data_IF_755853566101
#
_entry.id   IF_755853566101
#
_cell.length_a   1.000
_cell.length_b   1.000
_cell.length_c   1.000
_cell.angle_alpha   90.00
_cell.angle_beta   90.00
_cell.angle_gamma   90.00
#
_symmetry.space_group_name_H-M   'P 1'
#
loop_
_entity.id
_entity.type
_entity.pdbx_description
1 polymer ?
#
# COMPACT_ATOMS: atom_id res chain seq x y z
N UNK A 1 6.26 -3.96 13.97
CA UNK A 1 7.85 -3.25 13.92
C UNK A 1 7.40 -1.81 13.40
N UNK A 2 6.21 -1.56 13.10
CA UNK A 2 5.44 0.18 12.59
C UNK A 2 5.21 0.56 14.45
N UNK A 3 4.55 -0.26 15.22
CA UNK A 3 4.49 -0.27 16.35
C UNK A 3 5.24 0.61 17.50
N UNK A 4 6.86 -0.17 17.48
CA UNK A 4 7.93 0.48 18.14
C UNK A 4 8.27 1.43 17.72
N UNK A 5 8.31 1.96 16.01
CA UNK A 5 8.95 3.45 15.83
C UNK A 5 8.04 4.46 16.00
N UNK A 6 6.59 4.08 15.67
CA UNK A 6 5.45 5.36 15.77
C UNK A 6 5.65 5.42 17.46
N UNK A 7 5.60 4.38 18.42
CA UNK A 7 5.74 4.58 20.16
C UNK A 7 7.17 5.77 20.06
N UNK A 8 8.81 5.37 19.65
CA UNK A 8 9.83 6.03 19.57
C UNK A 8 9.46 7.30 19.43
N UNK A 9 9.22 7.85 17.66
CA UNK A 9 8.93 8.61 17.09
C UNK A 9 7.69 9.50 18.10
N UNK A 10 6.54 9.17 18.33
CA UNK A 10 5.76 10.48 18.82
C UNK A 10 6.28 10.70 20.29
N UNK A 11 7.07 9.56 21.28
CA UNK A 11 7.52 9.96 22.35
C UNK A 11 8.86 10.93 22.35
N UNK A 12 9.23 11.13 21.04
CA UNK A 12 10.96 12.18 20.95
C UNK A 12 9.64 13.42 20.47
N UNK A 13 8.60 13.55 19.94
CA UNK A 13 7.59 14.50 19.45
C UNK A 13 8.39 14.72 18.11
N UNK A 14 9.29 13.79 17.61
CA UNK A 14 9.68 14.10 15.76
C UNK A 14 8.43 13.65 14.82
N UNK A 15 8.37 14.30 14.19
CA UNK A 15 7.06 14.52 12.90
C UNK A 15 7.67 13.74 12.24
N UNK A 16 6.84 12.52 11.66
CA UNK A 16 7.11 11.22 10.55
C UNK A 16 5.57 11.18 9.87
N UNK A 17 6.15 10.54 8.47
CA UNK A 17 5.35 10.06 7.84
C UNK A 17 5.45 8.38 7.72
N UNK A 18 4.40 7.78 7.33
CA UNK A 18 4.48 6.33 6.84
C UNK A 18 3.87 5.85 5.58
N UNK A 19 4.32 5.20 5.14
CA UNK A 19 4.01 4.42 3.86
C UNK A 19 4.19 2.88 4.60
N UNK A 20 2.54 2.19 4.44
CA UNK A 20 2.71 1.06 4.78
C UNK A 20 2.19 -0.26 3.44
N UNK A 21 2.50 -1.45 3.46
CA UNK A 21 1.73 -1.92 2.48
C UNK A 21 0.39 -2.77 2.84
N UNK A 22 -0.47 -2.06 1.68
CA UNK A 22 -2.17 -3.05 2.24
C UNK A 22 -2.18 -4.00 2.04
N UNK A 23 -1.06 -4.96 1.27
CA UNK A 23 -1.15 -6.52 1.29
C UNK A 23 -2.72 -7.04 1.18
N UNK A 24 -3.49 -6.58 0.04
CA UNK A 24 -4.56 -6.91 -0.36
C UNK A 24 -4.91 -8.30 -0.52
N UNK A 25 -5.51 -8.56 0.39
CA UNK A 25 -5.92 -10.74 -0.01
C UNK A 25 -5.06 -11.79 1.15
N UNK A 26 -3.96 -10.87 1.61
CA UNK A 26 -2.86 -11.97 2.45
C UNK A 26 -3.62 -11.74 3.80
N UNK A 27 -3.48 -12.64 4.58
CA UNK A 27 -3.94 -12.96 5.82
C UNK A 27 -4.25 -11.70 6.72
N UNK A 28 -5.08 -11.32 7.60
CA UNK A 28 -4.99 -10.03 8.12
C UNK A 28 -4.80 -8.64 7.32
N UNK A 29 -4.89 -8.94 6.73
CA UNK A 29 -4.13 -7.41 5.48
C UNK A 29 -5.53 -6.75 4.80
N UNK A 30 -5.39 -5.83 4.26
CA UNK A 30 -6.18 -5.18 3.88
C UNK A 30 -7.10 -4.32 4.82
N UNK A 31 -8.25 -4.58 5.21
CA UNK A 31 -9.36 -3.97 6.27
C UNK A 31 -8.51 -4.53 7.39
N UNK A 32 -7.54 -5.23 7.23
CA UNK A 32 -6.87 -6.07 8.93
C UNK A 32 -6.04 -5.12 9.09
N UNK A 33 -5.33 -4.20 8.20
CA UNK A 33 -4.20 -3.18 8.16
C UNK A 33 -4.85 -2.25 8.53
N UNK A 34 -5.72 -1.48 8.41
CA UNK A 34 -5.87 -0.23 8.06
C UNK A 34 -6.92 -0.33 10.13
N UNK A 35 -7.18 -1.04 10.29
CA UNK A 35 -8.07 -1.80 11.60
C UNK A 35 -6.82 -1.63 12.72
N UNK A 36 -5.82 -1.87 12.20
CA UNK A 36 -4.22 -2.14 12.76
C UNK A 36 -3.80 -0.97 13.37
N UNK A 37 -3.44 -0.14 12.27
CA UNK A 37 -3.31 1.47 12.35
C UNK A 37 -3.54 2.41 13.05
N UNK A 38 -5.58 2.36 12.66
CA UNK A 38 -6.37 2.76 13.35
C UNK A 38 -5.74 2.80 14.93
N UNK A 39 -5.74 1.21 15.40
CA UNK A 39 -5.76 0.63 16.57
C UNK A 39 -4.23 1.44 17.24
N UNK A 40 -3.26 1.47 16.54
CA UNK A 40 -2.09 2.28 16.54
C UNK A 40 -2.01 3.94 17.17
N UNK A 41 -2.65 4.53 16.07
CA UNK A 41 -2.74 5.83 16.55
C UNK A 41 -3.26 6.11 17.42
N UNK A 42 -4.58 5.45 18.29
CA UNK A 42 -5.04 5.39 19.03
C UNK A 42 -4.36 5.42 20.33
N UNK A 43 -3.33 4.59 20.13
CA UNK A 43 -1.89 4.17 21.68
C UNK A 43 -1.16 5.73 21.33
N UNK A 44 -0.88 5.78 20.49
CA UNK A 44 0.32 7.12 20.22
C UNK A 44 0.11 7.81 19.62
N UNK A 45 -0.88 8.57 19.01
CA UNK A 45 -1.31 9.65 18.48
C UNK A 45 -2.60 9.94 18.38
N UNK A 46 -3.41 9.86 19.10
CA UNK A 46 -4.95 9.92 19.66
C UNK A 46 -5.78 10.70 18.96
N UNK A 47 -5.16 11.67 18.84
CA UNK A 47 -5.92 12.68 17.96
C UNK A 47 -5.40 12.55 16.16
N UNK A 48 -4.98 11.28 15.99
CA UNK A 48 -5.00 11.06 14.42
C UNK A 48 -6.22 10.12 14.44
N UNK A 49 -7.11 9.64 15.25
CA UNK A 49 -7.78 8.33 15.09
C UNK A 49 -8.95 9.04 13.97
N UNK A 50 -9.17 7.35 13.31
CA UNK A 50 -10.25 7.50 12.17
C UNK A 50 -11.51 8.36 13.08
N UNK A 51 -12.33 8.55 12.39
CA UNK A 51 -13.52 9.07 12.81
C UNK A 51 -15.08 7.82 13.18
N UNK A 52 -15.23 8.32 14.10
CA UNK A 52 -16.41 7.16 14.71
C UNK A 52 -17.76 6.26 13.54
N UNK A 53 -17.59 7.46 12.55
CA UNK A 53 -18.74 7.33 11.60
C UNK A 53 -17.93 6.45 10.41
N UNK A 54 -16.65 6.13 10.48
CA UNK A 54 -15.85 5.04 9.57
C UNK A 54 -16.12 3.67 10.12
N UNK A 55 -16.72 2.79 9.87
CA UNK A 55 -17.29 1.37 10.20
C UNK A 55 -16.34 0.09 9.29
N UNK A 56 -15.02 0.17 9.98
CA UNK A 56 -13.98 -0.42 9.43
C UNK A 56 -14.40 -2.29 9.26
N UNK A 57 -14.43 -2.47 8.25
CA UNK A 57 -14.93 -4.25 8.08
C UNK A 57 -13.86 -5.49 8.48
N UNK A 58 -14.00 -6.96 8.54
CA UNK A 58 -13.39 -7.56 8.79
C UNK A 58 -11.99 -7.88 7.25
N UNK A 59 -11.01 -8.21 7.34
CA UNK A 59 -10.08 -8.04 6.91
C UNK A 59 -10.64 -9.33 5.50
N UNK A 60 -11.53 -10.21 6.10
CA UNK A 60 -11.51 -11.64 4.83
C UNK A 60 -13.41 -11.31 4.84
N UNK A 61 -13.81 -10.29 4.47
CA UNK A 61 -15.73 -9.76 4.75
C UNK A 61 -15.39 -9.70 3.24
N UNK A 62 -15.98 -10.77 2.48
CA UNK A 62 -16.76 -11.44 1.11
C UNK A 62 -17.66 -9.90 0.52
N UNK A 63 -18.25 -9.30 1.86
CA UNK A 63 -19.68 -8.36 1.11
C UNK A 63 -19.06 -6.74 1.08
N UNK A 64 -17.89 -6.46 1.77
CA UNK A 64 -17.14 -4.99 1.99
C UNK A 64 -16.17 -5.61 1.71
N UNK A 65 -15.26 -5.56 0.64
CA UNK A 65 -13.41 -5.47 0.02
C UNK A 65 -13.55 -4.27 -0.25
N UNK A 66 -11.72 -4.27 0.44
CA UNK A 66 -11.45 -3.04 0.82
C UNK A 66 -11.55 -1.76 -0.50
N UNK A 67 -10.74 -2.81 -1.96
CA UNK A 67 -10.57 -1.75 -2.87
C UNK A 67 -11.71 -1.36 -3.51
N UNK A 68 -13.04 -2.08 -2.96
CA UNK A 68 -14.37 -1.12 -3.40
C UNK A 68 -15.34 -0.25 -1.99
N UNK A 69 -15.09 -0.85 -1.43
CA UNK A 69 -15.66 -0.48 0.06
C UNK A 69 -15.26 0.53 0.95
N UNK A 70 -13.88 0.92 0.12
CA UNK A 70 -13.16 2.30 1.42
C UNK A 70 -13.85 3.76 1.16
N UNK A 71 -14.96 3.63 0.91
CA UNK A 71 -15.44 5.40 0.69
C UNK A 71 -16.41 5.25 1.50
N UNK A 72 -16.91 6.43 2.83
CA UNK A 72 -17.29 6.61 3.89
C UNK A 72 -18.27 7.87 3.33
N UNK A 73 -19.58 8.07 4.03
CA UNK A 73 -19.60 9.41 4.44
C UNK A 73 -20.61 9.97 2.79
N UNK A 74 -21.90 8.35 2.34
CA UNK A 74 -22.08 8.98 1.13
C UNK A 74 -21.58 8.59 -0.17
N UNK A 75 -20.33 8.27 0.22
CA UNK A 75 -18.96 7.80 -0.47
C UNK A 75 -18.17 8.91 -1.19
N UNK A 76 -18.48 10.00 -0.14
CA UNK A 76 -17.81 11.26 -0.61
C UNK A 76 -16.04 11.15 -0.04
N UNK A 77 -16.06 10.51 1.23
CA UNK A 77 -14.43 10.23 2.02
C UNK A 77 -13.83 8.92 1.81
N UNK A 78 -13.25 8.83 1.56
CA UNK A 78 -11.98 8.15 1.04
C UNK A 78 -11.30 7.32 2.23
N UNK A 79 -11.00 5.99 3.27
CA UNK A 79 -10.15 5.95 4.15
C UNK A 79 -8.86 5.93 3.96
N UNK A 80 -8.45 5.67 2.92
CA UNK A 80 -7.24 6.14 2.10
C UNK A 80 -6.65 7.68 2.60
N UNK A 81 -7.41 8.27 1.89
CA UNK A 81 -7.15 9.64 1.82
C UNK A 81 -7.37 10.36 3.33
N UNK A 82 -8.25 9.94 3.98
CA UNK A 82 -8.05 10.44 5.66
C UNK A 82 -6.98 9.90 6.67
N UNK A 83 -6.46 8.76 6.21
CA UNK A 83 -5.24 8.25 6.38
C UNK A 83 -3.81 8.92 6.58
N UNK A 84 -4.23 9.39 4.60
CA UNK A 84 -2.93 10.44 4.76
C UNK A 84 -2.89 11.74 5.24
N UNK A 85 -4.03 12.38 5.77
CA UNK A 85 -4.26 13.58 5.98
C UNK A 85 -3.39 13.26 7.62
N UNK A 86 -3.45 12.37 7.82
CA UNK A 86 -2.67 11.78 9.48
C UNK A 86 -1.26 11.30 9.17
N UNK A 87 -0.70 11.71 7.82
CA UNK A 87 0.66 10.59 7.98
C UNK A 87 0.48 9.17 7.73
N UNK A 88 -0.53 8.87 6.89
CA UNK A 88 -0.26 7.29 6.85
C UNK A 88 -1.00 7.20 5.27
N UNK A 89 0.12 6.75 4.79
CA UNK A 89 0.15 6.42 3.15
C UNK A 89 0.16 5.09 3.09
N UNK A 90 -0.54 3.97 1.85
CA UNK A 90 -0.73 2.74 1.63
C UNK A 90 -0.18 2.85 -0.18
N UNK A 91 0.80 1.78 -0.06
CA UNK A 91 1.19 0.75 -1.59
C UNK A 91 -0.09 0.64 -1.59
N UNK A 92 -0.55 0.53 -3.10
CA UNK A 92 -2.09 -0.15 -3.15
C UNK A 92 -1.97 -1.13 -4.86
N UNK A 93 -2.49 -2.01 -5.06
CA UNK A 93 -3.46 -2.58 -4.10
C UNK A 93 -2.47 -3.72 -3.18
N UNK A 94 -1.39 -3.95 -3.60
CA UNK A 94 -0.23 -5.05 -2.54
C UNK A 94 0.60 -4.38 -1.70
N UNK A 95 1.48 -4.31 -2.18
CA UNK A 95 2.88 -3.56 -1.87
C UNK A 95 3.55 -3.04 -2.87
N UNK A 96 4.85 -2.12 -2.17
CA UNK A 96 5.33 -1.43 -3.42
C UNK A 96 5.62 -1.37 -4.39
N UNK A 97 6.53 -2.57 -4.35
CA UNK A 97 7.11 -3.66 -5.57
C UNK A 97 5.80 -3.73 -6.70
N UNK A 98 4.52 -4.30 -6.01
CA UNK A 98 3.74 -4.79 -6.87
C UNK A 98 3.00 -3.06 -7.83
N UNK A 99 2.65 -2.20 -6.47
CA UNK A 99 2.78 -1.21 -7.36
C UNK A 99 3.77 -0.30 -8.38
N UNK A 100 4.71 -0.81 -8.02
CA UNK A 100 5.81 -0.32 -9.03
C UNK A 100 5.89 -1.28 -10.38
N UNK A 101 5.39 -2.78 -10.05
CA UNK A 101 5.26 -3.46 -11.08
C UNK A 101 4.38 -3.19 -12.13
N UNK A 102 2.67 -2.49 -11.19
CA UNK A 102 1.96 -2.30 -12.46
C UNK A 102 1.75 -0.85 -13.04
N UNK A 103 2.82 0.19 -12.54
CA UNK A 103 3.01 1.33 -13.35
C UNK A 103 3.95 1.35 -14.73
N UNK A 104 4.72 0.48 -14.25
CA UNK A 104 5.83 0.10 -15.32
C UNK A 104 6.40 -1.03 -15.95
N UNK A 105 5.10 -1.96 -16.20
CA UNK A 105 5.54 -3.45 -16.73
C UNK A 105 6.76 -3.66 -17.76
N UNK A 106 6.69 -2.71 -18.21
CA UNK A 106 7.44 -2.63 -19.83
C UNK A 106 8.62 -2.96 -18.64
N UNK A 107 9.50 -1.92 -17.80
CA UNK A 107 10.50 -1.48 -17.22
C UNK A 107 10.74 -2.87 -16.77
N UNK A 108 10.11 -3.34 -15.54
CA UNK A 108 9.94 -4.58 -15.54
C UNK A 108 9.93 -5.87 -15.99
N UNK A 109 10.15 -5.62 -16.90
CA UNK A 109 10.04 -7.24 -18.38
C UNK A 109 8.66 -7.73 -17.89
N UNK A 110 7.68 -7.26 -17.79
CA UNK A 110 6.34 -7.71 -17.12
C UNK A 110 6.07 -8.79 -18.37
N UNK A 111 5.96 -10.09 -18.23
CA UNK A 111 5.30 -10.98 -19.17
C UNK A 111 3.74 -11.33 -18.21
N UNK A 112 2.49 -11.57 -19.20
CA UNK A 112 1.47 -11.73 -18.26
C UNK A 112 0.93 -13.67 -19.03
N UNK A 113 1.43 -14.06 -17.81
CA UNK A 113 0.35 -15.13 -17.54
C UNK A 113 -0.47 -15.62 -16.69
N UNK A 114 -1.57 -16.12 -17.24
CA UNK A 114 -2.80 -17.21 -16.15
C UNK A 114 -1.86 -17.29 -15.31
N UNK A 115 -2.15 -17.07 -14.15
CA UNK A 115 -1.94 -17.71 -12.44
C UNK A 115 -2.55 -18.60 -12.14
N UNK A 116 -1.61 -19.83 -11.72
CA UNK A 116 -2.48 -20.86 -11.32
C UNK A 116 -2.80 -20.34 -9.80
N UNK A 117 -3.29 -21.46 -8.83
CA UNK A 117 -3.63 -21.64 -7.71
C UNK A 117 -2.28 -21.45 -6.84
N UNK A 118 -1.29 -22.54 -7.46
CA UNK A 118 0.11 -22.74 -6.94
C UNK A 118 0.84 -20.90 -6.57
N UNK A 119 0.73 -20.58 -7.62
CA UNK A 119 1.48 -19.05 -8.14
C UNK A 119 0.56 -18.01 -6.94
N UNK A 120 -0.38 -17.39 -7.11
CA UNK A 120 -1.86 -17.08 -6.01
C UNK A 120 -1.05 -17.21 -5.07
N UNK A 121 -1.19 -18.62 -4.37
CA UNK A 121 -0.90 -18.66 -2.94
C UNK A 121 0.72 -18.41 -2.76
N UNK A 122 1.41 -18.41 -3.55
CA UNK A 122 2.99 -18.16 -3.28
C UNK A 122 2.68 -16.38 -3.07
N UNK A 123 2.31 -15.94 -3.71
CA UNK A 123 2.18 -14.39 -4.03
C UNK A 123 1.28 -13.56 -2.17
N UNK A 124 0.01 -14.44 -2.43
CA UNK A 124 -0.77 -14.13 -1.05
C UNK A 124 -0.38 -14.86 0.07
N UNK A 125 -0.03 -15.57 -0.16
CA UNK A 125 0.27 -16.85 1.16
C UNK A 125 -0.51 -17.71 1.43
N UNK A 126 -0.94 -18.73 2.21
CA UNK A 126 -1.46 -20.03 2.34
C UNK A 126 -2.88 -19.83 2.88
N UNK A 127 -2.83 -19.08 3.87
CA UNK A 127 -4.35 -18.27 4.29
C UNK A 127 -4.85 -17.25 3.74
N UNK A 128 -4.53 -16.83 2.47
CA UNK A 128 -4.72 -15.99 1.62
C UNK A 128 -6.19 -15.68 1.34
N UNK A 129 -7.10 -14.81 1.54
CA UNK A 129 -8.38 -14.29 1.12
C UNK A 129 -8.68 -13.39 -0.13
N UNK A 130 -9.97 -13.58 -0.35
CA UNK A 130 -9.93 -12.48 -1.69
C UNK A 130 -9.46 -12.21 -2.61
N UNK A 131 -8.62 -13.22 -3.58
CA UNK A 131 -8.17 -12.88 -4.13
C UNK A 131 -8.91 -12.46 -5.11
N UNK A 132 -10.04 -12.37 -5.92
CA UNK A 132 -11.40 -11.77 -6.93
C UNK A 132 -10.50 -10.59 -6.72
N UNK A 133 -10.64 -9.92 -5.25
CA UNK A 133 -10.53 -8.40 -5.57
C UNK A 133 -9.12 -8.26 -6.44
N UNK A 134 -8.56 -8.57 -7.30
CA UNK A 134 -7.59 -8.66 -7.97
C UNK A 134 -8.22 -8.97 -9.56
N UNK A 135 -8.33 -7.81 -10.60
CA UNK A 135 -8.16 -7.91 -11.99
C UNK A 135 -7.94 -9.14 -12.36
N UNK A 136 -8.50 -10.25 -13.52
CA UNK A 136 -7.49 -10.75 -14.30
C UNK A 136 -5.99 -10.68 -14.54
N UNK A 137 -6.40 -9.61 -15.29
CA UNK A 137 -5.15 -8.81 -15.47
C UNK A 137 -3.63 -8.63 -14.18
N UNK A 138 -4.29 -8.10 -12.76
CA UNK A 138 -3.30 -8.25 -11.55
C UNK A 138 -2.64 -9.25 -12.00
N UNK A 139 -3.69 -10.42 -11.16
CA UNK A 139 -3.23 -11.63 -11.26
C UNK A 139 -2.28 -12.12 -12.34
N UNK A 140 -2.74 -11.91 -13.27
CA UNK A 140 -1.65 -12.63 -14.78
C UNK A 140 -0.26 -11.61 -13.97
N UNK A 141 -0.14 -11.06 -13.64
CA UNK A 141 1.16 -10.25 -13.68
C UNK A 141 2.05 -11.18 -11.82
N UNK A 142 1.21 -11.91 -11.19
CA UNK A 142 1.54 -12.45 -9.88
C UNK A 142 2.98 -13.49 -10.35
N UNK A 143 2.80 -14.44 -11.67
CA UNK A 143 4.00 -15.09 -12.07
C UNK A 143 5.34 -13.91 -12.05
N UNK A 144 5.13 -12.83 -12.79
CA UNK A 144 6.40 -12.50 -12.56
C UNK A 144 6.90 -11.44 -11.64
N UNK A 145 5.23 -10.62 -10.53
CA UNK A 145 6.00 -10.25 -9.38
C UNK A 145 6.91 -11.67 -8.58
N UNK A 146 5.79 -13.15 -8.11
CA UNK A 146 6.96 -13.51 -7.49
C UNK A 146 8.09 -14.10 -8.00
N UNK A 147 8.60 -13.98 -9.16
CA UNK A 147 9.81 -14.54 -9.96
C UNK A 147 11.01 -13.17 -9.56
N UNK A 148 10.32 -11.44 -9.28
CA UNK A 148 11.00 -10.62 -9.27
C UNK A 148 11.52 -10.52 -7.90
N UNK A 149 10.02 -10.43 -7.05
CA UNK A 149 10.21 -10.09 -5.69
C UNK A 149 10.13 -11.30 -4.65
N UNK A 150 9.86 -11.71 -5.03
CA UNK A 150 9.70 -13.45 -4.08
C UNK A 150 11.03 -14.44 -4.27
N UNK A 151 11.87 -14.62 -5.24
CA UNK A 151 12.55 -15.60 -5.59
C UNK A 151 13.89 -15.02 -6.01
N UNK A 152 13.74 -13.39 -6.94
CA UNK A 152 14.82 -12.76 -6.92
C UNK A 152 15.07 -11.72 -5.73
N UNK A 153 15.72 -10.57 -6.46
CA UNK A 153 16.29 -9.47 -5.68
C UNK A 153 15.96 -8.09 -5.50
N UNK A 154 14.95 -7.59 -4.75
CA UNK A 154 14.04 -6.52 -4.79
C UNK A 154 15.33 -5.16 -5.27
N UNK A 155 15.89 -5.10 -4.60
CA UNK A 155 17.28 -3.99 -5.24
C UNK A 155 17.61 -3.88 -6.57
N UNK A 156 17.70 -5.08 -7.03
CA UNK A 156 18.06 -5.52 -8.14
C UNK A 156 17.23 -5.36 -9.20
N UNK A 157 15.86 -5.39 -8.66
CA UNK A 157 14.71 -5.36 -9.97
C UNK A 157 14.47 -3.82 -10.31
N UNK A 158 14.61 -3.16 -8.92
CA UNK A 158 14.05 -1.93 -8.75
C UNK A 158 15.23 -1.20 -9.85
N UNK A 159 16.66 -1.53 -9.41
CA UNK A 159 17.67 -0.82 -10.33
C UNK A 159 17.80 -0.83 -11.57
N UNK A 160 17.47 -2.11 -12.03
CA UNK A 160 17.66 -2.28 -13.62
C UNK A 160 16.01 -1.87 -14.03
N UNK A 161 15.08 -2.17 -14.04
CA UNK A 161 13.91 -1.24 -14.00
C UNK A 161 13.75 0.42 -13.88
N UNK A 162 14.30 1.14 -13.06
CA UNK A 162 14.75 2.74 -12.75
C UNK A 162 16.16 3.22 -14.28
N UNK A 163 16.87 2.21 -13.73
CA UNK A 163 17.89 2.66 -14.89
C UNK A 163 17.48 2.69 -16.40
N UNK A 164 15.88 1.74 -16.74
CA UNK A 164 14.96 2.22 -18.06
C UNK A 164 14.70 3.52 -17.96
N UNK A 165 14.30 3.84 -16.74
CA UNK A 165 12.93 5.06 -16.79
C UNK A 165 13.46 6.53 -17.28
N UNK A 166 13.08 7.21 -17.86
CA UNK A 166 13.47 8.65 -18.06
C UNK A 166 12.39 9.86 -16.58
N UNK A 167 12.68 10.62 -16.03
CA UNK A 167 12.27 11.64 -14.91
C UNK A 167 10.77 11.75 -15.52
N UNK A 168 10.50 11.94 -16.37
CA UNK A 168 9.29 12.32 -17.27
C UNK A 168 8.18 11.26 -16.80
N UNK A 169 8.73 9.87 -17.45
CA UNK A 169 8.39 8.58 -17.33
C UNK A 169 7.73 8.46 -16.13
N UNK A 170 8.71 8.80 -15.05
CA UNK A 170 8.36 8.59 -13.52
C UNK A 170 7.28 9.30 -13.32
N UNK A 171 7.44 10.34 -13.30
CA UNK A 171 6.76 11.43 -12.61
C UNK A 171 5.29 11.35 -13.05
N UNK A 172 5.06 11.07 -14.70
CA UNK A 172 3.65 10.74 -15.30
C UNK A 172 3.45 9.44 -14.63
N UNK A 173 3.83 8.34 -14.00
CA UNK A 173 2.97 6.98 -13.89
C UNK A 173 3.18 6.77 -12.26
N UNK A 174 3.99 7.47 -11.83
CA UNK A 174 3.92 6.80 -10.08
C UNK A 174 3.03 6.93 -9.72
N UNK A 175 2.97 5.71 -8.67
CA UNK A 175 1.74 5.48 -8.04
C UNK A 175 1.19 6.48 -7.50
N UNK A 176 0.10 6.88 -7.26
CA UNK A 176 -0.61 8.24 -7.16
C UNK A 176 -0.62 8.10 -5.62
N UNK A 177 -0.44 7.29 -4.78
CA UNK A 177 -0.03 7.35 -3.15
C UNK A 177 1.12 7.46 -2.52
N UNK A 178 2.00 7.31 -3.72
CA UNK A 178 3.55 7.77 -3.83
C UNK A 178 4.11 8.95 -3.70
N UNK A 179 3.27 9.31 -5.08
CA UNK A 179 2.94 11.25 -5.51
C UNK A 179 2.66 11.83 -4.26
N UNK A 180 1.65 11.89 -3.40
CA UNK A 180 0.82 11.96 -2.92
C UNK A 180 2.11 12.39 -1.38
N UNK A 181 2.43 11.03 -1.16
CA UNK A 181 3.72 10.89 -0.09
C UNK A 181 4.46 12.22 -0.37
N UNK A 182 5.06 12.08 -1.41
CA UNK A 182 6.21 13.07 -1.32
C UNK A 182 5.87 14.61 -1.81
N UNK A 183 4.61 14.87 -2.27
CA UNK A 183 3.95 16.18 -1.67
C UNK A 183 4.15 16.52 -0.04
N UNK A 184 3.49 15.30 0.46
CA UNK A 184 3.73 15.49 1.81
C UNK A 184 4.51 15.56 2.82
N UNK A 185 5.72 15.39 2.16
CA UNK A 185 7.20 15.29 2.81
C UNK A 185 7.50 16.80 2.14
N UNK A 186 7.61 17.06 0.93
CA UNK A 186 7.78 18.77 0.54
C UNK A 186 7.39 19.68 1.10
N UNK A 187 5.40 19.18 1.70
CA UNK A 187 5.33 20.32 2.70
C UNK A 187 5.90 20.41 3.85
N UNK A 188 6.35 19.44 4.70
CA UNK A 188 6.60 19.04 5.56
C UNK A 188 8.05 19.72 6.02
N UNK A 189 9.22 19.79 4.92
CA UNK A 189 9.87 19.71 5.24
C UNK A 189 10.34 21.88 4.51
N UNK A 190 9.29 21.93 4.53
CA UNK A 190 8.93 23.75 4.41
C UNK A 190 8.20 24.32 5.21
N UNK A 191 7.71 23.70 6.29
CA UNK A 191 7.11 24.21 7.49
C UNK A 191 8.59 24.67 8.55
N UNK A 192 9.50 23.21 8.42
CA UNK A 192 10.46 23.20 9.25
C UNK A 192 11.93 24.27 9.10
N UNK A 193 11.59 25.65 10.08
CA UNK A 193 12.39 26.46 10.20
C UNK A 193 13.95 26.17 9.89
N UNK A 194 14.59 26.96 9.05
CA UNK A 194 16.11 26.88 8.67
C UNK A 194 17.33 26.69 10.21
#
# INVERSE_FOLDING_TARGET
HVNHFWRLLSELQIPFLTLLDLDVGRYQAGWGRIKYVNNQLGLYQPEKVLPTTFSLSDWNDDKVPVRTHHFFENGTKSVFLELETRGVFFSFPMDLDFSMLLAFPNAYGVQQEVSDESTIKAVLGKSHHGSYQYSGDELNLFSTYHKLFKLGSKPAAHIDALAQLSNEELLANMPGSFGRLADAVIAKLAELPE
#
